data_IF_151176023443
#
_entry.id   IF_151176023443
#
_cell.length_a   1.000
_cell.length_b   1.000
_cell.length_c   1.000
_cell.angle_alpha   90.00
_cell.angle_beta   90.00
_cell.angle_gamma   90.00
#
_symmetry.space_group_name_H-M   'P 1'
#
loop_
_entity.id
_entity.type
_entity.pdbx_description
1 polymer ?
#
# COMPACT_ATOMS: atom_id res chain seq x y z
N UNK A 1 1.20 10.32 2.87
CA UNK A 1 2.70 10.06 3.09
C UNK A 1 2.91 9.11 4.35
N UNK A 2 3.68 7.96 3.56
CA UNK A 2 4.30 6.64 4.63
C UNK A 2 5.72 7.16 5.26
N UNK A 3 5.35 7.03 6.50
CA UNK A 3 6.73 7.15 7.31
C UNK A 3 8.00 6.21 6.51
N UNK A 4 9.15 6.20 6.55
CA UNK A 4 10.14 5.48 5.88
C UNK A 4 11.14 5.30 7.85
N UNK A 5 11.48 4.18 7.64
CA UNK A 5 12.14 4.01 9.14
C UNK A 5 13.86 3.62 8.39
N UNK A 6 14.46 4.96 8.47
CA UNK A 6 15.46 5.32 7.38
C UNK A 6 17.24 4.13 7.71
N UNK A 7 16.81 3.41 8.93
CA UNK A 7 18.07 2.71 9.68
C UNK A 7 17.83 1.64 8.53
N UNK A 8 16.63 0.81 8.60
CA UNK A 8 16.04 -0.14 7.83
C UNK A 8 16.76 -0.56 6.41
N UNK A 9 17.07 1.18 5.47
CA UNK A 9 17.76 0.73 4.19
C UNK A 9 19.05 0.42 4.67
N UNK A 10 19.90 0.35 5.62
CA UNK A 10 21.09 -0.48 5.69
C UNK A 10 21.31 -1.74 5.73
N UNK A 11 20.27 -2.49 5.73
CA UNK A 11 19.81 -4.11 5.65
C UNK A 11 19.53 -4.61 4.50
N UNK A 12 18.29 -3.50 3.79
CA UNK A 12 17.50 -3.82 2.45
C UNK A 12 17.38 -2.24 2.09
N UNK A 13 17.76 -2.36 0.96
CA UNK A 13 17.42 -1.34 0.10
C UNK A 13 15.95 -0.73 -0.49
N UNK A 14 15.85 -1.98 -0.57
CA UNK A 14 14.35 -2.11 -1.48
C UNK A 14 13.64 -1.40 -0.97
N UNK A 15 12.91 -1.31 0.52
CA UNK A 15 12.35 -0.61 1.08
C UNK A 15 11.90 1.41 0.63
N UNK A 16 12.97 1.33 -0.21
CA UNK A 16 12.51 2.81 -1.41
C UNK A 16 12.28 2.33 -2.19
N UNK A 17 11.89 1.30 -3.09
CA UNK A 17 11.36 1.56 -4.60
C UNK A 17 10.25 1.22 -4.47
N UNK A 18 9.38 1.40 -3.30
CA UNK A 18 8.04 2.17 -3.54
C UNK A 18 8.03 3.47 -3.49
N UNK A 19 8.62 4.29 -3.51
CA UNK A 19 8.66 5.87 -3.16
C UNK A 19 9.62 6.56 -4.42
N UNK A 20 9.06 7.56 -5.16
CA UNK A 20 8.98 8.23 -5.77
C UNK A 20 10.10 9.13 -5.15
N UNK A 21 9.43 10.32 -4.35
CA UNK A 21 9.67 10.97 -3.60
C UNK A 21 9.68 11.65 -2.07
N UNK A 22 10.92 11.22 -1.33
CA UNK A 22 11.08 11.32 0.10
C UNK A 22 11.57 12.58 0.64
N UNK A 23 10.07 12.79 1.33
CA UNK A 23 10.76 14.13 2.76
C UNK A 23 11.00 13.83 3.92
N UNK A 24 12.52 14.11 3.87
CA UNK A 24 13.72 14.04 5.19
C UNK A 24 14.00 15.08 5.37
N UNK A 25 13.57 15.01 6.86
CA UNK A 25 14.52 16.35 7.94
C UNK A 25 15.17 15.32 9.00
N UNK A 26 16.52 15.91 9.58
CA UNK A 26 17.27 15.61 10.94
C UNK A 26 16.62 16.23 12.13
N UNK A 27 15.53 16.88 12.36
CA UNK A 27 14.92 17.08 13.68
C UNK A 27 14.61 16.24 13.99
N UNK A 28 15.43 16.48 15.41
CA UNK A 28 14.71 15.22 16.55
C UNK A 28 15.42 13.64 16.19
N UNK A 29 15.70 13.57 14.87
CA UNK A 29 16.04 12.19 14.94
C UNK A 29 17.33 12.16 13.74
N UNK A 30 18.15 11.87 14.09
CA UNK A 30 19.81 11.95 13.71
C UNK A 30 19.83 10.53 12.70
N UNK A 31 20.91 10.09 11.95
CA UNK A 31 21.20 9.39 10.70
C UNK A 31 22.04 8.25 11.91
N UNK A 32 21.33 6.83 12.06
CA UNK A 32 22.66 6.33 12.56
C UNK A 32 23.97 6.44 12.36
N UNK A 33 24.61 6.58 10.94
CA UNK A 33 25.84 6.06 10.94
C UNK A 33 26.07 6.76 9.15
N UNK A 34 27.07 7.48 8.55
CA UNK A 34 27.10 8.09 7.23
C UNK A 34 27.13 7.26 6.49
N UNK A 35 26.53 6.07 6.45
CA UNK A 35 25.97 4.58 5.26
C UNK A 35 24.93 4.94 4.84
N UNK A 36 24.13 5.62 5.76
CA UNK A 36 22.13 5.90 5.10
C UNK A 36 22.38 6.99 4.17
N UNK A 37 23.30 7.95 4.56
CA UNK A 37 23.79 9.03 3.34
C UNK A 37 24.08 8.53 2.11
N UNK A 38 24.74 7.46 2.01
CA UNK A 38 25.78 6.65 0.60
C UNK A 38 24.62 5.92 0.31
N UNK A 39 23.08 5.24 0.60
CA UNK A 39 22.45 4.19 0.86
C UNK A 39 21.40 5.11 -0.36
N UNK A 40 21.21 6.75 0.27
CA UNK A 40 19.86 7.47 -0.18
C UNK A 40 20.63 7.76 -1.63
N UNK A 41 21.96 8.41 -1.48
CA UNK A 41 22.79 8.75 -2.72
C UNK A 41 22.92 7.62 -3.92
N UNK A 42 22.41 6.66 -4.01
CA UNK A 42 22.43 5.35 -4.29
C UNK A 42 20.84 5.49 -4.98
N UNK A 43 19.73 5.51 -3.94
CA UNK A 43 18.74 5.48 -4.84
C UNK A 43 18.06 6.46 -5.38
N UNK A 44 18.66 7.70 -4.72
CA UNK A 44 18.04 9.12 -5.98
C UNK A 44 19.14 8.38 -7.52
N UNK A 45 20.56 8.33 -7.21
CA UNK A 45 21.55 8.04 -8.00
C UNK A 45 20.52 6.93 -9.11
N UNK A 46 20.13 6.11 -8.91
CA UNK A 46 18.56 5.27 -9.70
C UNK A 46 17.55 5.36 -9.96
N UNK A 47 17.19 7.13 -9.74
CA UNK A 47 16.13 7.26 -10.01
C UNK A 47 15.32 8.15 -8.78
N UNK A 48 15.57 8.00 -8.00
CA UNK A 48 14.95 8.60 -6.74
C UNK A 48 14.79 10.11 -7.13
N UNK A 49 14.44 10.23 -5.99
CA UNK A 49 14.36 12.46 -5.27
C UNK A 49 13.98 12.19 -3.99
N UNK A 50 15.01 13.43 -3.84
CA UNK A 50 14.91 13.63 -1.90
C UNK A 50 14.92 15.36 -1.61
N UNK A 51 13.77 15.43 -0.86
CA UNK A 51 13.70 16.67 -0.61
C UNK A 51 13.92 17.00 0.98
N UNK A 52 15.34 18.12 1.03
CA UNK A 52 15.61 17.74 2.42
C UNK A 52 15.22 19.11 3.06
N UNK A 53 14.61 19.03 4.73
CA UNK A 53 14.05 20.00 5.02
C UNK A 53 14.48 20.47 6.61
N UNK A 54 15.34 21.42 6.74
CA UNK A 54 16.04 21.51 7.96
C UNK A 54 16.87 22.96 8.10
N UNK A 55 17.02 24.02 8.90
CA UNK A 55 17.75 25.19 8.95
C UNK A 55 18.90 24.91 9.90
N UNK A 56 18.96 23.88 10.53
CA UNK A 56 19.97 23.46 11.52
C UNK A 56 20.21 23.98 13.02
N UNK A 57 18.69 24.43 13.02
CA UNK A 57 18.65 24.73 14.42
C UNK A 57 18.75 23.93 15.76
N UNK A 58 17.75 22.50 15.22
CA UNK A 58 18.06 21.20 16.14
C UNK A 58 19.30 21.06 16.89
N UNK A 59 19.26 21.81 18.27
CA UNK A 59 20.21 21.62 19.18
C UNK A 59 20.77 19.88 19.82
N UNK A 60 20.32 19.20 19.34
CA UNK A 60 20.82 17.33 19.24
C UNK A 60 21.97 17.64 17.87
N UNK A 61 21.75 18.69 17.09
CA UNK A 61 23.06 18.63 15.98
C UNK A 61 24.55 18.53 17.19
N UNK A 62 24.43 19.46 18.23
CA UNK A 62 25.67 19.52 19.11
C UNK A 62 25.97 18.01 19.64
N UNK A 63 25.05 16.97 19.65
CA UNK A 63 24.98 15.74 20.71
C UNK A 63 26.45 15.24 19.70
N UNK A 64 27.04 14.34 20.57
CA UNK A 64 28.34 13.73 19.97
C UNK A 64 28.04 12.80 19.38
N UNK A 65 27.91 11.94 18.41
CA UNK A 65 27.85 11.50 17.00
C UNK A 65 28.82 11.34 16.09
N UNK A 66 28.60 11.01 15.38
CA UNK A 66 29.44 10.27 13.92
C UNK A 66 30.21 11.80 13.13
N UNK A 67 29.03 12.76 13.05
CA UNK A 67 29.66 13.65 11.98
C UNK A 67 29.82 15.05 13.20
N UNK A 68 29.77 15.01 14.48
CA UNK A 68 30.07 15.55 15.43
C UNK A 68 31.81 16.25 15.25
N UNK A 69 32.45 16.99 14.77
CA UNK A 69 33.61 17.87 15.11
C UNK A 69 33.88 17.18 13.60
N UNK A 70 33.33 17.16 12.79
CA UNK A 70 33.59 16.74 11.16
C UNK A 70 32.27 17.18 10.05
N UNK A 71 31.41 17.76 10.59
CA UNK A 71 30.79 18.37 9.94
C UNK A 71 29.46 18.95 10.60
N UNK A 72 29.06 20.28 10.68
CA UNK A 72 28.09 21.08 11.35
C UNK A 72 27.32 20.50 12.11
N UNK A 73 26.37 19.58 11.15
CA UNK A 73 25.17 18.67 11.02
C UNK A 73 25.11 17.65 10.35
N UNK A 74 24.69 16.56 10.66
CA UNK A 74 24.43 15.63 9.26
C UNK A 74 24.46 15.98 8.10
N UNK A 75 23.05 17.14 7.73
CA UNK A 75 22.91 17.51 6.88
C UNK A 75 24.14 17.90 6.16
N UNK A 76 25.22 18.51 6.29
CA UNK A 76 26.28 19.03 5.45
C UNK A 76 27.05 17.85 4.89
N UNK A 77 26.91 16.62 5.70
CA UNK A 77 27.88 15.19 4.75
C UNK A 77 26.88 14.55 4.23
N UNK A 78 25.69 15.17 3.87
CA UNK A 78 24.54 14.84 3.77
C UNK A 78 24.52 15.02 2.25
N UNK A 79 24.73 16.46 1.36
CA UNK A 79 24.90 17.22 1.02
C UNK A 79 26.51 16.74 0.26
N UNK A 80 27.30 16.64 0.80
CA UNK A 80 28.61 16.19 0.48
C UNK A 80 28.53 14.95 -0.33
N UNK A 81 27.50 13.94 0.00
CA UNK A 81 27.23 12.56 -0.76
C UNK A 81 26.78 13.08 -2.21
N UNK A 82 26.38 14.20 -2.18
CA UNK A 82 25.21 14.27 -3.14
C UNK A 82 26.25 15.40 -4.04
N UNK A 83 26.89 15.31 -3.43
CA UNK A 83 27.74 16.74 -4.48
C UNK A 83 27.54 18.09 -4.56
N UNK A 84 26.75 17.92 -3.65
CA UNK A 84 25.27 19.73 -3.56
C UNK A 84 26.04 20.53 -2.34
N UNK A 85 25.51 22.03 -2.61
CA UNK A 85 26.14 23.18 -1.73
C UNK A 85 24.81 22.77 -0.84
N UNK A 86 24.81 22.73 0.22
CA UNK A 86 23.42 23.03 1.41
C UNK A 86 23.00 23.99 1.49
N UNK A 87 23.25 25.31 0.87
CA UNK A 87 23.10 26.35 0.96
C UNK A 87 22.24 26.91 -0.32
N UNK A 88 22.33 26.30 -1.62
CA UNK A 88 21.85 26.02 -2.71
C UNK A 88 20.49 25.24 -2.17
N UNK A 89 19.37 26.15 -2.67
CA UNK A 89 18.15 25.43 -2.66
C UNK A 89 17.43 25.34 -3.88
N UNK A 90 18.67 25.49 -4.97
CA UNK A 90 17.98 24.69 -6.34
C UNK A 90 17.42 23.35 -6.42
N UNK A 91 16.68 23.04 -7.05
CA UNK A 91 16.56 21.20 -7.43
C UNK A 91 18.29 21.32 -8.15
N UNK A 92 19.07 19.94 -7.62
CA UNK A 92 19.75 19.64 -8.44
C UNK A 92 19.98 18.02 -8.90
N UNK A 93 19.94 18.03 -9.92
CA UNK A 93 20.22 16.29 -10.62
C UNK A 93 21.00 15.85 -9.94
N UNK A 94 21.23 14.83 -9.69
CA UNK A 94 21.94 13.66 -9.01
C UNK A 94 21.77 12.29 -9.96
N UNK A 95 22.91 11.48 -10.50
CA UNK A 95 22.39 10.51 -11.38
C UNK A 95 21.09 10.74 -12.37
N UNK A 96 20.64 10.07 -12.13
CA UNK A 96 19.08 9.99 -12.77
C UNK A 96 18.32 10.63 -12.18
N UNK A 97 18.66 10.42 -11.13
CA UNK A 97 17.52 11.82 -9.58
C UNK A 97 17.60 12.41 -9.74
N UNK A 98 16.82 13.35 -8.63
CA UNK A 98 17.14 14.59 -7.93
C UNK A 98 17.09 15.26 -6.44
N UNK A 99 17.81 16.01 -6.24
CA UNK A 99 17.83 16.29 -4.52
C UNK A 99 17.61 17.81 -4.53
N UNK A 100 17.03 18.46 -3.37
CA UNK A 100 16.30 19.55 -3.00
C UNK A 100 17.30 19.49 -1.60
N UNK A 101 17.59 20.67 -1.06
CA UNK A 101 17.96 21.31 0.14
C UNK A 101 16.72 22.69 0.40
N UNK A 102 16.60 22.45 1.55
CA UNK A 102 15.66 23.86 1.66
C UNK A 102 16.00 23.84 3.38
N UNK A 103 16.62 25.32 3.61
CA UNK A 103 16.97 25.95 4.93
C UNK A 103 15.53 26.68 5.80
N UNK A 104 14.56 25.68 6.38
CA UNK A 104 13.66 26.25 7.06
C UNK A 104 13.30 25.01 8.26
N UNK A 105 12.96 25.93 9.14
CA UNK A 105 12.42 24.81 10.41
C UNK A 105 11.19 23.76 9.94
N UNK A 106 11.03 22.66 9.52
CA UNK A 106 10.19 22.05 9.45
C UNK A 106 8.27 22.24 10.05
N UNK A 107 8.91 22.52 11.27
CA UNK A 107 7.69 22.96 11.78
C UNK A 107 6.72 24.46 11.21
N UNK A 108 7.50 25.13 10.23
CA UNK A 108 6.79 26.62 9.90
C UNK A 108 5.88 25.83 8.89
N UNK A 109 6.09 24.74 8.19
CA UNK A 109 5.11 24.18 7.02
C UNK A 109 3.56 23.63 8.10
N UNK A 110 3.76 23.53 9.34
CA UNK A 110 2.52 23.37 9.83
C UNK A 110 1.94 24.39 10.33
N UNK A 111 2.18 25.44 10.50
CA UNK A 111 2.05 26.96 11.25
C UNK A 111 0.89 27.71 10.22
N UNK A 112 0.47 27.21 9.11
CA UNK A 112 -0.78 27.84 8.41
C UNK A 112 -0.62 27.24 7.15
N UNK A 113 -1.98 27.47 6.68
CA UNK A 113 -2.55 27.14 5.06
C UNK A 113 -1.23 27.41 4.04
N UNK A 114 -1.18 28.85 4.01
CA UNK A 114 0.05 29.19 3.28
C UNK A 114 1.38 28.73 3.27
N UNK A 115 2.15 28.43 4.57
CA UNK A 115 3.01 27.53 4.81
C UNK A 115 3.23 26.23 4.28
N UNK A 116 1.79 25.30 4.49
CA UNK A 116 1.38 24.09 4.15
C UNK A 116 1.90 24.27 2.09
N UNK A 117 1.16 25.25 1.74
CA UNK A 117 0.96 25.24 0.38
C UNK A 117 2.58 25.70 -0.65
N UNK A 118 3.33 25.62 0.46
CA UNK A 118 4.70 26.33 -0.15
C UNK A 118 5.66 24.79 0.21
N UNK A 119 5.51 23.95 0.66
CA UNK A 119 5.82 22.53 1.24
C UNK A 119 5.15 21.99 -0.06
N UNK A 120 4.33 22.09 -0.27
CA UNK A 120 3.52 21.28 -1.43
C UNK A 120 4.23 21.53 -3.09
N UNK A 121 4.38 22.89 -2.89
CA UNK A 121 4.59 23.49 -3.77
C UNK A 121 6.15 23.15 -4.38
N UNK A 122 7.01 22.73 -3.71
CA UNK A 122 8.29 22.00 -3.34
C UNK A 122 8.48 20.86 -3.88
N UNK A 123 7.36 19.50 -3.46
CA UNK A 123 7.21 18.40 -3.97
C UNK A 123 6.42 18.71 -5.06
N UNK A 124 5.97 19.66 -6.13
CA UNK A 124 5.26 19.60 -6.69
C UNK A 124 6.38 19.54 -8.03
N UNK A 125 7.71 20.91 -8.11
CA UNK A 125 9.08 21.30 -8.46
C UNK A 125 9.48 19.64 -9.03
N UNK A 126 9.69 19.11 -7.79
CA UNK A 126 10.35 17.84 -7.28
C UNK A 126 9.95 16.73 -8.59
N UNK A 127 8.28 17.15 -8.49
CA UNK A 127 7.55 15.95 -9.25
C UNK A 127 7.47 16.34 -10.80
N UNK A 128 7.42 17.63 -10.98
CA UNK A 128 8.02 18.44 -12.50
C UNK A 128 9.22 17.50 -12.97
N UNK A 129 10.25 17.93 -12.10
CA UNK A 129 11.47 17.83 -11.98
C UNK A 129 12.09 15.96 -12.78
N UNK A 130 11.37 15.46 -12.30
CA UNK A 130 11.26 14.15 -12.65
C UNK A 130 10.46 13.44 -13.41
N UNK A 131 9.90 14.36 -14.38
CA UNK A 131 8.66 14.08 -15.52
C UNK A 131 7.60 13.35 -14.78
N UNK A 132 6.82 12.80 -13.71
CA UNK A 132 6.00 12.63 -12.91
C UNK A 132 4.73 13.86 -12.91
N UNK A 133 3.51 12.60 -13.05
CA UNK A 133 2.06 13.62 -12.82
C UNK A 133 2.19 13.64 -11.46
N UNK A 134 1.99 14.85 -10.85
CA UNK A 134 1.83 15.06 -10.01
C UNK A 134 -0.19 15.13 -9.76
N UNK A 135 -0.87 14.21 -8.96
CA UNK A 135 -1.97 14.24 -8.72
C UNK A 135 -2.86 14.55 -7.37
N UNK A 136 -3.54 15.54 -7.05
CA UNK A 136 -4.09 15.98 -5.29
C UNK A 136 -5.36 14.71 -5.61
N UNK A 137 -5.22 13.93 -4.74
CA UNK A 137 -6.21 13.22 -4.21
C UNK A 137 -6.57 12.99 -2.58
N UNK A 138 -7.67 12.35 -2.58
CA UNK A 138 -8.78 12.71 -1.50
C UNK A 138 -8.81 11.04 -0.98
N UNK A 139 -7.76 10.37 -1.56
CA UNK A 139 -7.56 8.35 -1.20
C UNK A 139 -6.63 8.39 -0.97
N UNK A 140 -6.53 7.64 0.09
CA UNK A 140 -5.25 6.86 0.90
C UNK A 140 -5.52 5.41 0.64
N UNK A 141 -4.37 4.81 -0.17
CA UNK A 141 -4.53 3.55 -0.13
C UNK A 141 -3.25 2.71 -0.24
N UNK A 142 -2.97 1.16 0.52
CA UNK A 142 -2.26 0.29 0.39
C UNK A 142 -2.65 -0.61 -0.37
N UNK A 143 -1.50 -1.34 -1.05
CA UNK A 143 -1.76 -2.89 -1.42
C UNK A 143 -1.10 -3.86 -0.82
N UNK A 144 -1.74 -4.34 -0.29
CA UNK A 144 -0.85 -5.65 0.31
C UNK A 144 -1.25 -7.17 0.08
N UNK A 145 -0.71 -7.51 -0.99
CA UNK A 145 -0.82 -9.02 -1.67
C UNK A 145 -1.61 -8.91 -2.43
N UNK A 146 -2.96 -9.66 -2.37
CA UNK A 146 -3.81 -9.34 -3.43
C UNK A 146 -5.20 -8.23 -2.84
N UNK A 147 -4.74 -7.53 -1.61
CA UNK A 147 -5.95 -6.98 -1.14
C UNK A 147 -5.57 -5.31 -1.62
N UNK A 148 -6.18 -4.46 -1.81
CA UNK A 148 -6.50 -3.20 -2.01
C UNK A 148 -7.20 -2.50 -0.49
N UNK A 149 -6.69 -1.66 0.29
CA UNK A 149 -7.30 -0.95 1.16
C UNK A 149 -7.28 0.43 1.43
N UNK A 150 -8.52 1.17 1.13
CA UNK A 150 -8.01 2.15 1.20
C UNK A 150 -9.44 2.86 1.97
N UNK A 151 -9.18 4.20 2.26
CA UNK A 151 -10.18 5.20 2.73
C UNK A 151 -10.20 6.51 1.92
N UNK A 152 -11.02 7.44 1.85
CA UNK A 152 -10.87 8.13 1.08
C UNK A 152 -11.47 9.51 2.81
N UNK A 153 -10.22 10.51 2.69
CA UNK A 153 -10.24 11.80 3.09
C UNK A 153 -11.28 12.61 3.83
N UNK A 154 -11.98 12.91 4.95
CA UNK A 154 -13.19 13.65 5.52
C UNK A 154 -13.37 14.99 4.80
N UNK A 155 -12.38 15.42 4.18
CA UNK A 155 -12.20 16.69 3.18
C UNK A 155 -12.88 16.49 2.17
N UNK A 156 -12.83 15.14 1.59
CA UNK A 156 -13.35 14.49 0.22
C UNK A 156 -14.85 15.40 -0.17
N UNK A 157 -14.89 16.10 -1.41
CA UNK A 157 -16.53 16.90 -1.99
C UNK A 157 -16.94 15.27 -2.42
N UNK A 158 -16.64 14.83 -3.38
CA UNK A 158 -17.16 13.75 -4.17
C UNK A 158 -15.93 11.70 -3.65
N UNK A 159 -17.08 11.29 -4.26
CA UNK A 159 -17.04 9.87 -4.32
C UNK A 159 -15.64 9.28 -4.64
N UNK A 160 -14.25 8.65 -4.66
CA UNK A 160 -13.38 8.40 -5.02
C UNK A 160 -14.05 7.27 -6.24
N UNK A 161 -13.45 6.56 -7.02
CA UNK A 161 -13.53 5.97 -8.18
C UNK A 161 -11.80 4.97 -7.91
N UNK A 162 -12.20 3.71 -7.77
CA UNK A 162 -11.67 2.82 -7.67
C UNK A 162 -11.50 1.80 -9.14
N UNK A 163 -10.75 1.63 -9.98
CA UNK A 163 -10.84 0.98 -11.53
C UNK A 163 -9.80 -0.14 -10.97
N UNK A 164 -10.50 -1.53 -11.89
CA UNK A 164 -10.04 -2.38 -11.85
C UNK A 164 -10.87 -3.59 -11.37
N UNK A 165 -10.14 -4.83 -11.30
CA UNK A 165 -11.23 -6.38 -11.16
C UNK A 165 -11.10 -6.48 -9.95
N UNK A 166 -12.46 -6.73 -9.20
CA UNK A 166 -12.01 -6.97 -7.86
C UNK A 166 -13.27 -7.90 -7.48
N UNK A 167 -12.97 -8.55 -6.25
CA UNK A 167 -14.01 -8.59 -5.23
C UNK A 167 -14.48 -7.42 -4.31
N UNK A 168 -15.34 -7.33 -4.10
CA UNK A 168 -15.62 -6.49 -3.06
C UNK A 168 -15.92 -7.25 -1.59
N UNK A 169 -14.90 -7.19 -0.41
CA UNK A 169 -14.98 -7.87 0.94
C UNK A 169 -15.88 -7.12 1.48
N UNK A 170 -16.08 -5.83 1.85
CA UNK A 170 -17.17 -5.37 2.10
C UNK A 170 -18.79 -5.46 2.05
N UNK A 171 -18.92 -5.95 0.89
CA UNK A 171 -20.32 -6.41 0.33
C UNK A 171 -20.42 -7.24 0.61
N UNK A 172 -21.99 -7.83 1.28
CA UNK A 172 -22.08 -9.46 1.77
C UNK A 172 -22.06 -10.00 0.52
N UNK A 173 -22.47 -9.99 -0.21
CA UNK A 173 -22.70 -10.93 -1.74
C UNK A 173 -21.44 -11.08 -2.44
N UNK A 174 -20.22 -10.40 -1.92
CA UNK A 174 -18.68 -10.49 -2.72
C UNK A 174 -18.86 -10.48 -4.03
N UNK A 175 -19.52 -9.12 -5.13
CA UNK A 175 -19.50 -9.20 -5.87
C UNK A 175 -18.31 -8.96 -6.60
N UNK A 176 -17.60 -9.47 -7.90
CA UNK A 176 -16.96 -8.85 -8.87
C UNK A 176 -17.64 -7.53 -9.25
N UNK A 177 -16.86 -6.42 -8.86
CA UNK A 177 -16.37 -5.24 -9.40
C UNK A 177 -15.46 -4.96 -10.67
N UNK A 178 -15.84 -3.84 -11.05
CA UNK A 178 -14.57 -3.30 -12.11
C UNK A 178 -14.45 -1.99 -11.90
N UNK A 179 -15.25 -1.47 -11.01
CA UNK A 179 -15.08 0.02 -10.69
C UNK A 179 -15.97 -0.11 -9.11
N UNK A 180 -15.60 0.18 -7.90
CA UNK A 180 -15.58 0.22 -6.75
C UNK A 180 -15.70 2.02 -6.88
N UNK A 181 -16.55 2.15 -5.94
CA UNK A 181 -17.38 3.67 -5.68
C UNK A 181 -17.22 4.19 -3.87
N UNK A 182 -16.06 4.62 -3.24
CA UNK A 182 -15.70 5.07 -2.14
C UNK A 182 -16.24 6.20 -1.98
N UNK A 183 -17.60 6.57 -0.77
CA UNK A 183 -17.55 8.05 -0.71
C UNK A 183 -17.17 8.52 0.16
N UNK A 184 -16.84 10.41 0.47
CA UNK A 184 -16.15 10.50 1.26
C UNK A 184 -16.29 9.83 2.67
N UNK A 185 -15.50 10.13 3.55
CA UNK A 185 -15.48 9.38 4.89
C UNK A 185 -15.29 7.46 5.00
N UNK A 186 -15.60 7.35 3.45
CA UNK A 186 -15.72 6.02 3.30
C UNK A 186 -14.39 5.21 3.24
N UNK A 187 -14.15 3.56 3.63
CA UNK A 187 -13.67 2.38 3.32
C UNK A 187 -13.49 1.48 2.12
N UNK A 188 -12.60 1.20 1.45
CA UNK A 188 -12.94 -0.05 0.41
C UNK A 188 -11.69 -1.24 1.51
N UNK A 189 -12.05 -2.37 1.26
CA UNK A 189 -11.72 -3.56 1.33
C UNK A 189 -11.75 -3.80 0.20
N UNK A 190 -10.83 -4.32 -0.62
CA UNK A 190 -10.96 -4.69 -1.90
C UNK A 190 -10.00 -5.90 -2.23
N UNK A 191 -10.35 -7.28 -3.30
CA UNK A 191 -9.61 -7.97 -3.35
C UNK A 191 -9.28 -8.07 -5.10
N UNK A 192 -7.80 -7.78 -5.53
CA UNK A 192 -7.44 -7.57 -6.73
C UNK A 192 -7.36 -8.81 -7.59
N UNK A 193 -8.20 -9.13 -8.52
CA UNK A 193 -8.37 -10.58 -8.88
C UNK A 193 -6.98 -10.56 -10.27
N UNK A 194 -6.53 -9.19 -10.59
CA UNK A 194 -4.88 -9.47 -11.43
C UNK A 194 -4.03 -10.41 -10.68
N UNK A 195 -4.21 -10.81 -9.14
CA UNK A 195 -3.45 -11.33 -8.21
C UNK A 195 -3.82 -12.77 -9.27
N UNK A 196 -3.34 -13.73 -9.68
CA UNK A 196 -3.88 -15.20 -10.27
C UNK A 196 -3.78 -16.41 -9.00
N UNK A 197 -4.57 -16.51 -8.31
CA UNK A 197 -4.86 -17.76 -7.24
C UNK A 197 -4.69 -18.75 -8.10
N UNK A 198 -4.10 -19.89 -7.48
CA UNK A 198 -4.48 -21.35 -7.96
C UNK A 198 -5.91 -21.74 -8.50
N UNK A 199 -6.01 -22.82 -9.31
CA UNK A 199 -7.68 -23.20 -9.48
C UNK A 199 -8.21 -23.63 -8.11
N UNK A 200 -9.46 -24.01 -7.62
CA UNK A 200 -10.22 -24.00 -6.24
C UNK A 200 -8.94 -23.13 -5.13
N UNK A 201 -8.55 -22.31 -5.27
CA UNK A 201 -8.22 -21.25 -4.06
C UNK A 201 -9.67 -20.85 -3.26
N UNK A 202 -9.97 -20.47 -2.13
CA UNK A 202 -10.73 -20.03 -1.83
C UNK A 202 -10.11 -18.35 -1.76
N UNK A 203 -11.11 -17.19 -2.11
CA UNK A 203 -10.70 -16.00 -1.93
C UNK A 203 -11.44 -15.26 -1.02
N UNK A 204 -12.39 -15.53 -0.84
CA UNK A 204 -13.00 -14.90 0.22
C UNK A 204 -14.33 -15.94 1.18
N UNK A 205 -14.20 -15.66 2.51
CA UNK A 205 -15.51 -16.46 3.19
C UNK A 205 -15.93 -15.62 4.47
N UNK A 206 -17.04 -15.71 4.31
CA UNK A 206 -17.73 -14.87 5.29
C UNK A 206 -17.79 -16.12 6.55
N UNK A 207 -17.14 -17.20 6.59
CA UNK A 207 -16.67 -18.21 7.33
C UNK A 207 -15.68 -18.50 6.87
N UNK A 208 -15.07 -19.64 8.91
CA UNK A 208 -13.55 -19.97 8.74
C UNK A 208 -13.61 -21.16 7.71
N UNK A 209 -12.55 -21.37 7.27
CA UNK A 209 -12.38 -22.41 6.47
C UNK A 209 -11.40 -23.06 6.65
N UNK A 210 -11.39 -24.56 6.72
CA UNK A 210 -10.78 -25.35 7.08
C UNK A 210 -10.21 -26.36 5.95
N UNK A 211 -9.31 -26.49 6.11
CA UNK A 211 -8.12 -27.90 5.07
C UNK A 211 -8.87 -27.49 3.47
N UNK A 212 -8.45 -26.60 2.26
CA UNK A 212 -8.68 -26.77 1.17
C UNK A 212 -7.90 -28.13 0.74
N UNK A 213 -8.75 -29.00 0.40
CA UNK A 213 -8.19 -30.18 -0.36
C UNK A 213 -8.66 -30.54 -1.95
N UNK A 214 -7.71 -30.67 -2.96
CA UNK A 214 -8.29 -31.43 -4.11
C UNK A 214 -8.52 -33.03 -3.96
N UNK A 215 -9.36 -33.03 -4.00
CA UNK A 215 -9.65 -34.70 -5.11
C UNK A 215 -10.13 -35.04 -6.42
N UNK A 216 -10.28 -36.18 -6.80
CA UNK A 216 -9.81 -36.94 -7.97
C UNK A 216 -11.05 -36.16 -8.71
N UNK A 217 -12.08 -35.99 -8.65
CA UNK A 217 -12.69 -35.10 -9.34
C UNK A 217 -13.15 -33.75 -8.47
N UNK A 218 -12.48 -33.46 -7.84
CA UNK A 218 -13.51 -31.87 -7.32
C UNK A 218 -12.84 -31.49 -6.25
N UNK A 219 -13.25 -29.75 -5.26
CA UNK A 219 -12.23 -29.69 -4.49
C UNK A 219 -13.31 -30.10 -3.33
N UNK A 220 -12.86 -30.06 -1.92
CA UNK A 220 -13.85 -30.21 -0.61
C UNK A 220 -12.65 -29.46 0.16
N UNK A 221 -13.36 -28.76 1.36
CA UNK A 221 -13.43 -27.95 2.31
C UNK A 221 -14.35 -27.94 3.37
N UNK A 222 -14.45 -27.60 4.45
CA UNK A 222 -15.21 -27.51 5.59
C UNK A 222 -15.39 -25.78 6.29
N UNK A 223 -16.84 -25.14 6.49
CA UNK A 223 -17.05 -24.25 6.51
C UNK A 223 -17.39 -23.46 7.68
N UNK A 224 -16.55 -23.60 8.39
CA UNK A 224 -17.19 -22.73 10.48
C UNK A 224 -17.90 -21.59 10.16
N UNK A 225 -19.31 -21.00 10.53
CA UNK A 225 -19.32 -20.12 10.92
C UNK A 225 -20.78 -19.97 11.77
N UNK A 226 -20.79 -18.85 12.77
CA UNK A 226 -22.00 -18.48 13.63
C UNK A 226 -22.96 -18.39 13.08
N UNK A 227 -23.85 -19.17 13.95
CA UNK A 227 -25.31 -19.53 13.40
C UNK A 227 -26.19 -17.67 13.68
N UNK A 228 -26.84 -18.08 12.52
CA UNK A 228 -27.82 -16.82 11.99
C UNK A 228 -26.45 -15.75 10.72
N UNK A 229 -25.38 -16.11 10.53
CA UNK A 229 -24.75 -15.82 9.14
C UNK A 229 -25.47 -16.39 8.25
N UNK A 230 -25.29 -15.80 6.61
CA UNK A 230 -25.66 -15.92 5.66
C UNK A 230 -24.03 -16.53 5.15
N UNK A 231 -23.63 -17.47 5.09
CA UNK A 231 -22.32 -17.87 4.34
C UNK A 231 -22.36 -17.34 2.85
N UNK A 232 -21.01 -16.95 2.44
CA UNK A 232 -21.26 -16.36 1.16
C UNK A 232 -19.25 -16.89 1.15
N UNK A 233 -19.33 -17.91 0.25
CA UNK A 233 -17.48 -18.20 -0.09
C UNK A 233 -17.75 -17.87 -1.61
N UNK A 234 -16.53 -16.89 -2.02
CA UNK A 234 -16.09 -16.90 -3.22
C UNK A 234 -14.76 -17.59 -3.57
N UNK A 235 -14.35 -18.87 -4.59
CA UNK A 235 -13.59 -19.61 -5.22
C UNK A 235 -13.21 -19.61 -6.49
N UNK A 236 -11.91 -19.28 -6.38
CA UNK A 236 -11.79 -19.52 -8.28
C UNK A 236 -11.43 -20.89 -8.63
N UNK A 237 -12.32 -20.66 -9.38
CA UNK A 237 -12.88 -21.58 -10.42
C UNK A 237 -12.77 -21.14 -11.72
N UNK A 238 -11.99 -21.77 -12.52
CA UNK A 238 -12.02 -21.88 -14.22
C UNK A 238 -13.40 -21.98 -14.74
N UNK A 239 -13.89 -23.30 -15.03
CA UNK A 239 -14.53 -24.09 -15.40
C UNK A 239 -15.86 -24.32 -14.36
N UNK A 240 -17.44 -24.21 -14.97
CA UNK A 240 -18.87 -24.17 -13.82
C UNK A 240 -18.48 -26.25 -13.43
N UNK A 241 -18.77 -25.61 -12.54
CA UNK A 241 -18.97 -27.34 -11.75
C UNK A 241 -20.03 -28.19 -11.87
N UNK A 242 -20.01 -29.68 -12.16
CA UNK A 242 -21.59 -30.12 -12.24
C UNK A 242 -22.08 -30.21 -11.19
N UNK A 243 -21.81 -30.27 -10.34
CA UNK A 243 -22.86 -30.47 -8.83
C UNK A 243 -21.71 -29.77 -7.95
N UNK A 244 -22.75 -29.10 -6.69
CA UNK A 244 -22.09 -28.72 -5.18
C UNK A 244 -22.82 -29.60 -4.03
N UNK A 245 -22.30 -29.88 -3.27
CA UNK A 245 -22.84 -30.57 -1.99
C UNK A 245 -22.38 -30.11 -0.48
N UNK A 246 -23.37 -29.61 0.29
CA UNK A 246 -23.23 -29.10 1.03
C UNK A 246 -23.94 -30.55 2.16
N UNK A 247 -22.78 -31.09 2.94
CA UNK A 247 -23.33 -32.34 4.12
C UNK A 247 -23.38 -33.53 3.04
N UNK A 248 -23.20 -33.40 1.84
CA UNK A 248 -23.65 -34.69 0.90
C UNK A 248 -24.85 -34.36 0.02
N UNK A 249 -25.66 -33.12 0.42
CA UNK A 249 -27.00 -33.08 -0.30
C UNK A 249 -26.34 -31.85 -1.14
N UNK A 250 -27.16 -32.31 -1.94
CA UNK A 250 -27.42 -30.96 -3.37
C UNK A 250 -27.97 -30.01 -2.87
N UNK A 251 -26.37 -28.94 -3.28
CA UNK A 251 -26.63 -27.46 -3.21
C UNK A 251 -27.45 -26.91 -4.30
N UNK A 252 -28.63 -25.95 -3.86
CA UNK A 252 -29.45 -24.93 -5.28
C UNK A 252 -28.60 -23.49 -4.90
N UNK A 253 -28.09 -23.02 -4.01
CA UNK A 253 -27.26 -21.96 -3.65
C UNK A 253 -25.69 -21.74 -3.79
N UNK A 254 -25.67 -21.84 -5.39
CA UNK A 254 -24.89 -21.26 -5.30
C UNK A 254 -24.57 -20.57 -7.43
N UNK A 255 -23.51 -19.84 -7.42
CA UNK A 255 -23.46 -19.43 -8.99
C UNK A 255 -21.65 -19.23 -9.12
N UNK A 256 -21.91 -19.10 -10.35
CA UNK A 256 -20.74 -19.22 -11.46
C UNK A 256 -20.69 -17.99 -12.22
N UNK A 257 -19.35 -17.05 -12.11
CA UNK A 257 -19.06 -16.50 -13.00
C UNK A 257 -17.87 -16.77 -14.18
N UNK A 258 -17.98 -17.71 -15.32
CA UNK A 258 -17.19 -17.82 -16.21
C UNK A 258 -16.06 -16.92 -16.86
N UNK A 259 -16.52 -15.37 -16.89
CA UNK A 259 -15.99 -14.93 -17.46
C UNK A 259 -14.95 -14.38 -16.49
N UNK A 260 -15.37 -14.36 -15.07
CA UNK A 260 -14.08 -14.04 -13.91
C UNK A 260 -13.60 -15.32 -13.63
N UNK A 261 -14.13 -16.13 -13.75
CA UNK A 261 -13.68 -17.35 -13.34
C UNK A 261 -13.41 -17.47 -11.86
N UNK A 262 -14.77 -17.39 -10.91
CA UNK A 262 -15.31 -17.25 -9.57
C UNK A 262 -16.40 -17.99 -9.83
N UNK A 263 -16.60 -19.05 -8.70
CA UNK A 263 -17.97 -19.09 -8.30
C UNK A 263 -18.24 -18.66 -6.17
N UNK A 264 -19.32 -18.47 -6.47
CA UNK A 264 -20.07 -18.58 -5.11
C UNK A 264 -20.82 -20.07 -4.56
N UNK A 265 -20.52 -19.78 -3.51
CA UNK A 265 -21.95 -20.68 -2.45
C UNK A 265 -21.93 -20.11 -1.97
N UNK A 266 -23.61 -20.57 -1.61
CA UNK A 266 -24.14 -19.69 0.14
C UNK A 266 -24.50 -20.61 0.73
N UNK A 267 -24.81 -20.75 2.39
CA UNK A 267 -24.83 -21.94 2.91
C UNK A 267 -25.62 -21.03 4.46
N UNK A 268 -26.68 -21.23 5.53
CA UNK A 268 -26.26 -20.85 6.58
C UNK A 268 -25.21 -21.23 7.52
N UNK A 269 -24.74 -20.07 8.48
CA UNK A 269 -23.39 -20.78 9.19
C UNK A 269 -24.06 -21.48 10.23
N UNK A 270 -23.27 -22.92 10.36
CA UNK A 270 -22.78 -23.80 11.08
C UNK A 270 -21.58 -23.47 12.07
N UNK A 271 -21.94 -23.40 13.70
CA UNK A 271 -20.63 -23.42 14.09
C UNK A 271 -19.56 -24.66 14.29
N UNK A 272 -20.67 -25.83 13.74
CA UNK A 272 -20.16 -27.04 14.13
C UNK A 272 -19.17 -27.80 12.42
N UNK A 273 -19.70 -26.72 11.74
CA UNK A 273 -18.72 -27.09 10.28
C UNK A 273 -19.79 -27.16 9.44
N UNK A 274 -19.70 -26.95 8.02
CA UNK A 274 -20.44 -27.22 6.79
C UNK A 274 -19.45 -28.02 5.92
N UNK A 275 -20.04 -29.22 5.23
CA UNK A 275 -18.87 -29.49 4.01
C UNK A 275 -19.27 -29.35 2.77
N UNK A 276 -18.66 -28.65 2.63
CA UNK A 276 -18.48 -28.42 1.21
C UNK A 276 -17.88 -29.42 0.27
N UNK A 277 -18.57 -30.09 -0.23
CA UNK A 277 -17.78 -30.60 -1.95
C UNK A 277 -18.29 -30.05 -3.19
N UNK A 278 -17.21 -29.47 -3.93
CA UNK A 278 -17.54 -28.89 -5.75
C UNK A 278 -16.77 -30.07 -6.47
N UNK A 279 -17.94 -30.60 -6.98
CA UNK A 279 -17.67 -31.86 -8.15
C UNK A 279 -17.05 -31.18 -9.58
N UNK A 280 -15.94 -31.59 -10.02
CA UNK A 280 -15.41 -30.52 -11.26
C UNK A 280 -15.03 -32.11 -12.62
N UNK A 281 -15.93 -32.09 -13.30
CA UNK A 281 -16.23 -32.98 -14.41
C UNK A 281 -16.71 -34.46 -14.10
#
# INVERSE_FOLDING_TARGET
MVPVQLDAVLDNTSILDDYDILVLSYEFQKPLSPAVHYALAAWVGAGGTLLYVGDGADPYHETRAWWTGRYPTPAHHLAEAFTADIADEEIHRFGNGFVQFVQADPVHFSTSEEAAAELVGLLRGLADARGSQWRDGDWLSVQRGPYVIGATLSEATEATTVRGSFIDLLDPALPVVQTATVPPSGVALLRDLTYEPEEGAVLASAGRIDEVRFVERGLQFDVEAPTRIDVVTAVRLAGRPREVLLDGTIAQSWSHDEAAGIMWIRHPGDPSGTKVHIALM
#
